data_IF_530132465109
#
_entry.id   IF_530132465109
#
_cell.length_a   1.000
_cell.length_b   1.000
_cell.length_c   1.000
_cell.angle_alpha   90.00
_cell.angle_beta   90.00
_cell.angle_gamma   90.00
#
_symmetry.space_group_name_H-M   'P 1'
#
loop_
_entity.id
_entity.type
_entity.pdbx_description
1 polymer ?
#
# COMPACT_ATOMS: atom_id res chain seq x y z
N UNK A 1 -44.63 10.11 8.88
CA UNK A 1 -44.14 9.54 7.62
C UNK A 1 -44.40 9.04 6.23
N UNK A 2 -44.22 9.71 5.62
CA UNK A 2 -44.59 9.70 4.29
C UNK A 2 -44.67 8.16 2.98
N UNK A 3 -46.14 8.11 3.02
CA UNK A 3 -46.32 6.68 2.21
C UNK A 3 -45.19 6.61 0.82
N UNK A 4 -44.80 7.64 0.37
CA UNK A 4 -44.27 8.52 -0.79
C UNK A 4 -42.76 7.37 -1.14
N UNK A 5 -42.20 7.76 0.32
CA UNK A 5 -40.66 7.36 0.19
C UNK A 5 -40.52 5.84 0.27
N UNK A 6 -41.85 4.88 1.26
CA UNK A 6 -41.17 3.69 1.30
C UNK A 6 -41.77 2.87 -0.55
N UNK A 7 -43.04 3.61 -0.94
CA UNK A 7 -43.06 2.94 -2.46
C UNK A 7 -42.12 3.37 -3.72
N UNK A 8 -41.22 4.56 -3.38
CA UNK A 8 -40.25 4.91 -4.00
C UNK A 8 -38.73 4.32 -4.22
N UNK A 9 -38.58 3.60 -2.54
CA UNK A 9 -37.56 2.42 -2.57
C UNK A 9 -38.07 1.27 -2.89
N UNK A 10 -39.08 0.79 -3.08
CA UNK A 10 -39.59 -0.26 -3.14
C UNK A 10 -40.08 -0.97 -4.47
N UNK A 11 -40.39 0.18 -5.02
CA UNK A 11 -40.46 -0.05 -6.62
C UNK A 11 -39.76 0.58 -7.42
N UNK A 12 -39.07 1.43 -6.96
CA UNK A 12 -37.71 2.37 -7.47
C UNK A 12 -36.53 1.95 -7.82
N UNK A 13 -36.53 0.93 -7.43
CA UNK A 13 -34.90 -0.36 -7.11
C UNK A 13 -34.90 -1.21 -8.27
N UNK A 14 -36.73 -1.78 -8.59
CA UNK A 14 -36.38 -3.06 -9.40
C UNK A 14 -37.60 -2.54 -10.80
N UNK A 15 -37.48 -1.69 -11.19
CA UNK A 15 -37.95 -0.83 -12.24
C UNK A 15 -37.52 0.07 -13.10
N UNK A 16 -36.18 0.62 -12.46
CA UNK A 16 -35.66 1.75 -12.61
C UNK A 16 -33.84 1.18 -13.24
N UNK A 17 -33.61 0.17 -13.27
CA UNK A 17 -32.33 -0.49 -13.42
C UNK A 17 -32.59 -1.70 -14.64
N UNK A 18 -33.36 -1.51 -15.58
CA UNK A 18 -33.75 -2.00 -16.85
C UNK A 18 -33.90 -2.05 -18.13
N UNK A 19 -34.49 -0.53 -18.35
CA UNK A 19 -35.15 0.13 -19.48
C UNK A 19 -34.53 1.22 -20.08
N UNK A 20 -32.64 1.34 -19.38
CA UNK A 20 -32.61 2.86 -20.26
C UNK A 20 -31.12 2.68 -20.48
N UNK A 21 -30.46 1.35 -21.08
CA UNK A 21 -29.63 0.61 -21.20
C UNK A 21 -29.76 1.14 -22.98
N UNK A 22 -29.11 2.16 -23.20
CA UNK A 22 -28.51 2.64 -24.76
C UNK A 22 -27.97 1.04 -25.59
N UNK A 23 -28.37 0.98 -26.36
CA UNK A 23 -27.94 -0.12 -26.75
C UNK A 23 -27.06 -0.18 -28.33
N UNK A 24 -26.00 0.30 -27.73
CA UNK A 24 -24.65 0.25 -28.49
C UNK A 24 -23.61 -0.86 -27.71
N UNK A 25 -22.97 -1.40 -29.31
CA UNK A 25 -22.12 -2.38 -28.95
C UNK A 25 -21.19 -2.27 -27.06
N UNK A 26 -20.57 -3.17 -27.00
CA UNK A 26 -20.23 -3.07 -25.71
C UNK A 26 -18.25 -2.62 -26.28
N UNK A 27 -17.90 -2.29 -25.87
CA UNK A 27 -16.32 -1.93 -25.91
C UNK A 27 -15.35 -2.63 -25.33
N UNK A 28 -14.58 -3.20 -25.92
CA UNK A 28 -13.58 -4.13 -25.73
C UNK A 28 -12.43 -3.66 -24.44
N UNK A 29 -12.51 -2.30 -24.77
CA UNK A 29 -11.02 -1.64 -24.15
C UNK A 29 -11.81 -1.28 -22.79
N UNK A 30 -11.59 -2.11 -21.38
CA UNK A 30 -12.16 -1.91 -20.14
C UNK A 30 -11.05 -1.48 -19.44
N UNK A 31 -11.29 -0.83 -18.38
CA UNK A 31 -9.81 -0.51 -17.40
C UNK A 31 -9.61 -1.70 -16.56
N UNK A 32 -8.24 -1.40 -16.86
CA UNK A 32 -7.21 -2.33 -16.09
C UNK A 32 -8.00 -2.83 -14.48
N UNK A 33 -7.19 -4.28 -13.56
CA UNK A 33 -7.97 -3.46 -12.25
C UNK A 33 -6.82 -3.29 -11.44
N UNK A 34 -7.41 -3.09 -10.44
CA UNK A 34 -6.46 -2.51 -9.52
C UNK A 34 -5.77 -3.86 -8.73
N UNK A 35 -4.26 -3.80 -7.84
CA UNK A 35 -3.48 -4.30 -8.14
C UNK A 35 -3.27 -4.01 -6.24
N UNK A 36 -2.66 -4.88 -5.63
CA UNK A 36 -2.46 -4.58 -4.17
C UNK A 36 -1.02 -4.86 -3.87
N UNK A 37 0.15 -5.01 -3.03
CA UNK A 37 0.76 -5.49 -2.79
C UNK A 37 1.93 -4.79 -1.04
N UNK A 38 2.56 -5.62 -1.01
CA UNK A 38 2.91 -5.47 0.53
C UNK A 38 4.50 -5.42 0.36
N UNK A 39 5.02 -4.52 0.81
CA UNK A 39 6.62 -3.94 1.06
C UNK A 39 6.75 -4.09 2.68
N UNK A 40 7.83 -4.75 3.16
CA UNK A 40 8.33 -4.00 4.40
C UNK A 40 9.31 -3.31 4.34
N UNK A 41 9.25 -2.71 5.30
CA UNK A 41 10.45 -1.40 5.25
C UNK A 41 11.42 -1.39 6.75
N UNK A 42 12.56 -0.86 6.96
CA UNK A 42 13.34 -1.00 8.11
C UNK A 42 12.81 0.19 8.68
N UNK A 43 12.91 0.55 10.38
CA UNK A 43 12.59 2.33 10.92
C UNK A 43 13.12 2.96 10.30
N UNK A 44 14.71 2.97 9.59
CA UNK A 44 15.33 4.13 8.85
C UNK A 44 14.74 4.48 7.78
N UNK A 45 14.69 3.55 7.20
CA UNK A 45 13.68 4.11 5.97
C UNK A 45 12.41 4.54 6.42
N UNK A 46 11.25 4.37 6.91
CA UNK A 46 10.76 5.09 7.85
C UNK A 46 10.66 6.24 8.01
N UNK A 47 12.26 6.62 9.18
CA UNK A 47 12.52 7.76 9.18
C UNK A 47 12.23 8.42 8.31
N UNK A 48 13.72 8.26 7.54
CA UNK A 48 14.59 9.21 6.54
C UNK A 48 14.11 9.19 5.13
N UNK A 49 12.56 8.36 4.81
CA UNK A 49 12.15 8.43 3.25
C UNK A 49 13.49 7.28 2.71
N UNK A 50 12.83 6.66 1.40
CA UNK A 50 13.56 5.78 0.75
C UNK A 50 12.90 5.60 -0.57
N UNK A 51 13.92 5.33 -1.40
CA UNK A 51 13.45 4.82 -2.55
C UNK A 51 13.83 3.16 -2.65
N UNK A 52 12.54 2.81 -3.28
CA UNK A 52 12.75 1.13 -3.24
C UNK A 52 12.10 0.76 -4.41
N UNK A 53 12.85 -0.47 -5.66
CA UNK A 53 12.60 -0.56 -6.48
C UNK A 53 11.55 -1.80 -5.92
N UNK A 54 10.59 -2.25 -6.43
CA UNK A 54 9.54 -3.42 -6.19
C UNK A 54 9.61 -4.37 -7.61
N UNK A 55 9.21 -5.53 -7.49
CA UNK A 55 9.13 -6.33 -8.67
C UNK A 55 7.23 -6.79 -8.40
N UNK A 56 7.08 -6.84 -9.58
CA UNK A 56 5.58 -7.63 -9.43
C UNK A 56 4.94 -8.24 -10.60
N UNK A 57 4.17 -9.03 -10.63
CA UNK A 57 3.96 -9.52 -11.56
C UNK A 57 1.99 -9.13 -12.30
N UNK A 58 2.29 -8.17 -13.54
CA UNK A 58 1.14 -7.53 -13.78
C UNK A 58 1.17 -7.79 -15.40
N UNK A 59 -0.27 -7.44 -15.35
CA UNK A 59 -0.49 -7.30 -17.35
C UNK A 59 -0.18 -5.68 -17.44
N UNK A 60 0.88 -5.45 -18.88
CA UNK A 60 1.28 -4.94 -19.43
C UNK A 60 0.47 -4.84 -21.04
N UNK A 61 0.55 -3.53 -21.53
CA UNK A 61 0.52 -3.44 -23.16
C UNK A 61 1.14 -4.66 -23.73
N UNK A 62 0.52 -5.36 -24.48
CA UNK A 62 0.96 -6.21 -25.53
C UNK A 62 2.15 -5.66 -26.77
N UNK A 63 3.42 -5.29 -26.73
CA UNK A 63 4.39 -5.13 -27.63
C UNK A 63 3.94 -5.29 -28.78
N UNK A 64 3.31 -6.57 -29.39
CA UNK A 64 2.89 -6.66 -30.91
C UNK A 64 1.84 -6.07 -31.53
N UNK A 65 0.98 -5.57 -30.60
CA UNK A 65 -0.36 -5.52 -31.08
C UNK A 65 -0.70 -4.21 -30.68
N UNK A 66 0.14 -3.56 -28.95
CA UNK A 66 -0.10 -2.38 -28.74
C UNK A 66 -1.60 -1.99 -28.26
N UNK A 67 -2.08 -3.32 -27.77
CA UNK A 67 -3.56 -3.55 -27.14
C UNK A 67 -4.76 -3.20 -27.91
N UNK A 68 -4.28 -3.54 -29.41
CA UNK A 68 -5.52 -3.22 -30.78
C UNK A 68 -6.30 -5.15 -30.80
N UNK A 69 -5.37 -5.99 -30.35
CA UNK A 69 -5.67 -7.34 -29.90
C UNK A 69 -5.42 -8.05 -31.50
N UNK A 70 -5.47 -7.25 -32.87
CA UNK A 70 -5.12 -8.00 -33.64
C UNK A 70 -3.90 -8.61 -34.06
N UNK A 71 -3.26 -9.17 -35.12
CA UNK A 71 -2.14 -9.36 -35.55
C UNK A 71 -2.06 -7.92 -36.13
N UNK A 72 -0.32 -7.44 -36.22
CA UNK A 72 0.18 -6.03 -37.18
C UNK A 72 -0.62 -6.13 -38.64
N UNK A 73 -1.47 -4.93 -38.99
CA UNK A 73 -1.27 -5.04 -40.25
C UNK A 73 -3.06 -5.32 -40.16
N UNK A 74 -3.68 -6.24 -39.23
CA UNK A 74 -5.01 -6.42 -39.14
C UNK A 74 -6.18 -5.22 -38.38
N UNK A 75 -7.21 -5.43 -38.71
CA UNK A 75 -8.18 -4.36 -37.59
C UNK A 75 -9.36 -4.95 -37.25
N UNK A 76 -9.80 -5.28 -36.02
CA UNK A 76 -11.37 -5.83 -35.96
C UNK A 76 -12.44 -5.20 -37.53
N UNK A 77 -13.06 -6.50 -37.94
CA UNK A 77 -14.30 -6.19 -38.67
C UNK A 77 -15.21 -5.79 -38.21
N UNK A 78 -16.16 -5.50 -38.80
CA UNK A 78 -18.02 -5.32 -38.11
C UNK A 78 -18.69 -6.83 -38.57
N UNK A 79 -18.62 -7.07 -37.53
CA UNK A 79 -19.74 -8.31 -37.22
C UNK A 79 -20.69 -8.15 -38.43
N UNK A 80 -21.07 -9.17 -39.25
CA UNK A 80 -22.00 -9.06 -39.91
C UNK A 80 -23.16 -9.67 -39.85
N UNK A 81 -23.36 -10.01 -38.95
CA UNK A 81 -24.60 -11.03 -38.30
C UNK A 81 -25.42 -9.70 -37.55
N UNK A 82 -24.81 -8.93 -36.77
CA UNK A 82 -25.38 -7.69 -35.95
C UNK A 82 -25.12 -6.08 -37.15
N UNK A 83 -24.44 -6.25 -38.14
CA UNK A 83 -24.04 -4.97 -38.53
C UNK A 83 -23.61 -4.05 -37.55
N UNK A 84 -22.67 -4.44 -36.67
CA UNK A 84 -22.32 -3.59 -36.11
C UNK A 84 -22.75 -3.28 -34.50
N UNK A 85 -24.12 -3.80 -34.64
CA UNK A 85 -24.93 -3.06 -33.73
C UNK A 85 -24.78 -4.17 -32.01
N UNK A 86 -23.98 -4.92 -32.05
CA UNK A 86 -23.63 -5.66 -30.83
C UNK A 86 -25.12 -6.54 -30.53
N UNK A 87 -25.49 -6.42 -30.65
CA UNK A 87 -26.80 -7.49 -30.34
C UNK A 87 -28.01 -7.65 -31.31
N UNK A 88 -28.75 -8.67 -31.12
CA UNK A 88 -29.66 -9.40 -31.82
C UNK A 88 -30.94 -9.39 -30.80
N UNK A 89 -32.04 -9.10 -31.69
CA UNK A 89 -33.76 -8.86 -31.68
C UNK A 89 -34.21 -9.99 -32.03
N UNK A 90 -34.57 -10.78 -30.25
CA UNK A 90 -35.39 -12.21 -30.23
C UNK A 90 -36.93 -11.96 -29.82
N UNK A 91 -37.58 -12.40 -30.15
CA UNK A 91 -39.34 -12.35 -30.36
C UNK A 91 -39.88 -13.35 -29.84
N UNK A 92 -40.23 -13.56 -28.55
CA UNK A 92 -40.77 -14.50 -27.77
C UNK A 92 -42.46 -14.07 -27.46
N UNK A 93 -42.71 -15.17 -28.30
CA UNK A 93 -44.17 -15.04 -27.46
C UNK A 93 -44.60 -15.59 -26.28
N UNK A 94 -45.03 -14.99 -25.42
CA UNK A 94 -45.46 -14.87 -24.10
C UNK A 94 -47.33 -15.38 -24.05
N UNK A 95 -48.01 -15.45 -22.89
CA UNK A 95 -49.35 -15.42 -22.70
C UNK A 95 -49.93 -14.02 -22.80
N UNK A 96 -49.04 -12.73 -22.66
CA UNK A 96 -49.69 -11.95 -22.46
C UNK A 96 -49.10 -11.30 -24.23
N UNK A 97 -48.78 -11.68 -24.77
CA UNK A 97 -48.51 -11.25 -26.11
C UNK A 97 -46.79 -11.29 -26.77
N UNK A 98 -46.75 -10.71 -27.67
CA UNK A 98 -45.24 -11.07 -28.22
C UNK A 98 -44.57 -9.49 -27.47
N UNK A 99 -43.08 -10.50 -27.03
CA UNK A 99 -42.12 -9.41 -26.29
C UNK A 99 -40.83 -9.61 -27.06
N UNK A 100 -40.24 -8.43 -27.47
CA UNK A 100 -39.12 -8.81 -27.98
C UNK A 100 -38.22 -7.82 -26.84
N UNK A 101 -37.06 -8.54 -27.10
CA UNK A 101 -35.93 -8.69 -25.99
C UNK A 101 -34.55 -8.38 -27.14
N UNK A 102 -33.53 -7.51 -26.30
CA UNK A 102 -32.50 -7.50 -27.19
C UNK A 102 -31.40 -8.44 -26.40
N UNK A 103 -31.09 -9.32 -27.45
CA UNK A 103 -30.10 -10.35 -26.35
C UNK A 103 -28.43 -10.16 -27.67
N UNK A 104 -27.79 -10.04 -26.42
CA UNK A 104 -25.71 -10.00 -26.93
C UNK A 104 -25.70 -10.52 -28.55
N UNK A 105 -25.08 -9.93 -29.94
CA UNK A 105 -25.19 -11.28 -31.23
C UNK A 105 -24.30 -12.11 -30.26
N UNK A 106 -24.65 -13.24 -30.71
CA UNK A 106 -23.56 -14.45 -30.19
C UNK A 106 -22.41 -14.41 -31.61
N UNK A 107 -22.60 -13.99 -32.57
CA UNK A 107 -20.91 -13.91 -33.27
C UNK A 107 -20.13 -12.74 -32.58
N UNK A 108 -20.38 -12.24 -32.61
CA UNK A 108 -19.30 -11.04 -31.44
C UNK A 108 -19.87 -11.02 -30.03
N UNK A 109 -20.31 -11.48 -29.21
CA UNK A 109 -20.54 -11.40 -28.29
C UNK A 109 -20.64 -10.00 -27.33
N UNK A 110 -21.58 -8.98 -28.52
CA UNK A 110 -21.76 -7.96 -27.77
C UNK A 110 -21.16 -6.64 -27.93
N UNK A 111 -19.95 -6.64 -28.87
CA UNK A 111 -19.10 -6.15 -29.37
C UNK A 111 -18.87 -5.10 -30.42
N UNK A 112 -19.67 -5.71 -31.25
CA UNK A 112 -20.25 -5.15 -32.85
C UNK A 112 -19.03 -5.17 -33.58
N UNK A 113 -18.36 -5.94 -33.32
CA UNK A 113 -16.72 -6.05 -34.23
C UNK A 113 -16.32 -7.54 -34.18
N UNK A 114 -15.74 -8.32 -35.24
CA UNK A 114 -14.92 -9.40 -35.05
C UNK A 114 -13.75 -9.19 -35.26
N UNK A 115 -12.26 -10.36 -34.25
CA UNK A 115 -11.12 -9.94 -34.49
C UNK A 115 -11.29 -11.52 -35.28
N UNK A 116 -11.15 -11.39 -37.13
CA UNK A 116 -10.13 -13.00 -37.53
C UNK A 116 -9.04 -13.54 -37.07
N UNK A 117 -8.45 -12.06 -37.51
CA UNK A 117 -6.71 -12.84 -37.07
C UNK A 117 -6.55 -12.12 -35.15
N UNK A 118 -6.28 -12.87 -34.24
CA UNK A 118 -6.06 -12.34 -33.19
C UNK A 118 -4.27 -12.41 -33.00
N UNK A 119 -3.87 -11.51 -32.12
CA UNK A 119 -2.65 -11.00 -31.96
C UNK A 119 -1.98 -12.74 -31.68
N UNK A 120 -0.87 -13.42 -31.83
CA UNK A 120 -0.77 -14.31 -31.54
C UNK A 120 0.32 -14.48 -30.37
N UNK A 121 0.34 -13.32 -29.89
CA UNK A 121 1.35 -12.81 -29.02
C UNK A 121 0.52 -13.07 -27.43
N UNK A 122 -0.52 -11.67 -27.40
CA UNK A 122 -1.48 -11.60 -26.46
C UNK A 122 -2.63 -12.62 -26.61
N UNK A 123 -3.12 -13.42 -27.31
CA UNK A 123 -4.21 -14.50 -27.81
C UNK A 123 -5.35 -13.31 -27.99
N UNK A 124 -5.46 -12.09 -28.82
CA UNK A 124 -6.77 -11.56 -28.51
C UNK A 124 -6.90 -10.57 -27.33
N UNK A 125 -6.08 -10.59 -26.29
CA UNK A 125 -5.93 -9.86 -25.48
C UNK A 125 -6.35 -8.54 -25.15
N UNK A 126 -4.61 -8.09 -25.89
CA UNK A 126 -4.42 -6.96 -25.88
C UNK A 126 -3.20 -6.44 -24.96
N UNK A 127 -2.64 -6.96 -24.23
CA UNK A 127 -2.03 -7.35 -22.92
C UNK A 127 -1.43 -8.74 -22.97
N UNK A 128 -0.16 -8.83 -21.86
CA UNK A 128 0.43 -10.41 -21.74
C UNK A 128 0.88 -9.93 -20.26
N UNK A 129 0.80 -11.15 -19.55
CA UNK A 129 1.59 -10.81 -18.20
C UNK A 129 3.13 -11.10 -18.19
N UNK A 130 3.43 -10.29 -17.34
CA UNK A 130 4.92 -10.23 -17.46
C UNK A 130 5.59 -9.57 -15.94
N UNK A 131 6.40 -9.82 -15.54
CA UNK A 131 7.26 -9.47 -14.56
C UNK A 131 7.88 -7.61 -15.05
N UNK A 132 6.96 -6.78 -14.31
CA UNK A 132 7.92 -5.60 -14.02
C UNK A 132 8.09 -5.00 -12.53
N UNK A 133 9.36 -4.11 -12.82
CA UNK A 133 9.54 -3.66 -11.82
C UNK A 133 9.39 -2.16 -11.84
N UNK A 134 9.11 -1.65 -10.46
CA UNK A 134 8.97 -0.18 -10.51
C UNK A 134 9.37 0.51 -9.43
N UNK A 135 10.18 1.39 -9.32
CA UNK A 135 10.46 2.13 -8.04
C UNK A 135 9.52 3.16 -7.22
N UNK A 136 9.48 2.76 -6.29
CA UNK A 136 8.52 3.47 -5.32
C UNK A 136 9.19 4.76 -4.52
N UNK A 137 8.53 5.60 -4.21
CA UNK A 137 9.34 6.57 -3.18
C UNK A 137 8.29 6.50 -2.16
N UNK A 138 8.70 6.21 -0.75
CA UNK A 138 8.53 6.03 0.49
C UNK A 138 8.73 7.02 1.45
N UNK A 139 7.87 8.09 1.61
CA UNK A 139 7.94 9.71 2.25
C UNK A 139 8.24 8.69 4.01
N UNK A 140 9.00 9.74 4.24
CA UNK A 140 9.73 9.82 5.59
C UNK A 140 8.48 10.12 6.73
N UNK A 141 8.20 9.94 7.87
CA UNK A 141 7.09 9.44 8.59
C UNK A 141 6.11 8.22 7.97
N UNK A 142 6.69 7.39 7.26
CA UNK A 142 5.67 6.19 6.88
C UNK A 142 5.50 5.48 7.50
N UNK A 143 4.42 4.41 8.10
CA UNK A 143 4.71 3.83 8.88
C UNK A 143 3.39 2.22 8.78
N UNK A 144 3.47 1.47 9.53
CA UNK A 144 2.87 0.61 9.78
C UNK A 144 1.81 0.35 9.40
N UNK A 145 0.93 -0.33 7.88
CA UNK A 145 -0.51 -0.29 7.80
C UNK A 145 -0.84 0.99 7.09
N UNK A 146 -0.05 2.09 6.33
CA UNK A 146 -0.24 3.01 5.47
C UNK A 146 0.04 2.22 4.34
N UNK A 147 -1.08 3.07 3.61
CA UNK A 147 -1.18 2.20 1.82
C UNK A 147 -0.70 3.86 0.83
N UNK A 148 -0.01 3.06 0.44
CA UNK A 148 0.38 4.66 -0.94
C UNK A 148 -0.45 3.90 -2.33
N UNK A 149 -1.14 5.19 -2.72
CA UNK A 149 -1.50 4.83 -4.25
C UNK A 149 -0.68 5.50 -5.01
N UNK A 150 -0.32 4.46 -6.20
CA UNK A 150 0.13 4.94 -7.56
C UNK A 150 -0.59 4.96 -8.39
N UNK A 151 -0.93 5.96 -9.13
CA UNK A 151 -2.03 5.87 -9.89
C UNK A 151 -1.41 5.63 -11.51
N UNK A 152 -2.06 4.85 -12.43
CA UNK A 152 -1.99 4.33 -13.41
C UNK A 152 -1.12 3.42 -13.02
N UNK A 153 -0.37 2.80 -12.27
CA UNK A 153 0.71 1.34 -12.14
C UNK A 153 0.03 0.20 -11.94
N UNK A 154 -1.60 -0.13 -11.58
CA UNK A 154 -1.93 -1.54 -12.09
C UNK A 154 -2.15 -1.83 -13.18
N UNK A 155 -2.61 -3.06 -13.02
CA UNK A 155 -2.82 -4.11 -14.81
C UNK A 155 -3.23 -3.42 -15.66
N UNK A 156 -2.63 -3.17 -16.96
CA UNK A 156 -3.03 -2.88 -18.24
C UNK A 156 -4.84 -3.80 -18.55
N UNK A 157 -5.73 -2.32 -18.88
CA UNK A 157 -6.72 -2.93 -18.86
C UNK A 157 -6.89 -3.87 -20.30
N UNK A 158 -7.94 -4.65 -20.74
CA UNK A 158 -8.08 -5.48 -21.72
C UNK A 158 -8.53 -4.60 -23.06
N UNK A 159 -7.90 -4.77 -24.00
CA UNK A 159 -7.71 -4.36 -25.39
C UNK A 159 -7.11 -2.58 -25.27
N UNK A 160 -5.90 -2.94 -24.67
CA UNK A 160 -5.33 -1.83 -24.39
C UNK A 160 -5.91 -0.63 -23.53
N UNK A 161 -6.45 -1.15 -22.78
CA UNK A 161 -7.53 0.25 -21.97
C UNK A 161 -6.56 0.94 -20.96
N UNK A 162 -6.94 1.95 -19.80
CA UNK A 162 -6.56 2.43 -19.20
C UNK A 162 -6.05 1.62 -18.05
N UNK A 163 -4.84 1.53 -17.20
CA UNK A 163 -4.38 0.87 -16.37
C UNK A 163 -5.33 1.28 -15.39
N UNK A 164 -5.50 0.17 -14.07
CA UNK A 164 -5.97 0.61 -12.92
C UNK A 164 -4.44 1.23 -11.85
N UNK A 165 -4.96 1.70 -10.16
CA UNK A 165 -4.10 1.84 -9.70
C UNK A 165 -3.49 0.41 -9.15
N UNK A 166 -1.98 1.25 -8.36
CA UNK A 166 -1.58 0.08 -7.53
C UNK A 166 -0.85 0.48 -6.37
N UNK A 167 -1.63 -0.01 -5.22
CA UNK A 167 -2.08 0.29 -3.84
C UNK A 167 -0.51 -1.02 -3.01
N UNK A 168 0.37 -0.23 -2.70
CA UNK A 168 1.28 -0.73 -1.99
C UNK A 168 1.11 -0.53 -0.46
N UNK A 169 0.97 -1.90 0.13
CA UNK A 169 0.40 -1.96 1.54
C UNK A 169 1.96 -1.56 2.39
N UNK A 170 2.38 -0.65 3.03
CA UNK A 170 3.68 -0.58 3.86
C UNK A 170 3.30 -1.36 5.47
N UNK A 171 4.45 -2.10 5.82
CA UNK A 171 4.88 -2.79 7.16
C UNK A 171 6.27 -2.39 7.53
N UNK A 172 6.57 -1.76 8.62
CA UNK A 172 6.97 -1.86 9.17
C UNK A 172 8.14 -3.22 10.39
N UNK A 173 9.08 -3.21 9.85
CA UNK A 173 9.98 -4.09 10.50
C UNK A 173 10.01 -3.61 11.99
N UNK A 174 10.08 -4.76 12.95
CA UNK A 174 10.34 -4.48 14.50
C UNK A 174 11.52 -3.80 14.09
N UNK A 175 12.46 -2.90 15.16
CA UNK A 175 13.55 -2.68 15.00
C UNK A 175 14.37 -3.57 16.62
N UNK A 176 15.55 -4.36 16.21
CA UNK A 176 15.78 -4.47 17.56
C UNK A 176 16.29 -4.08 19.06
N UNK A 177 16.53 -2.37 18.74
CA UNK A 177 17.19 -1.61 19.84
C UNK A 177 15.71 -0.36 20.08
N UNK A 178 14.70 0.07 19.02
CA UNK A 178 14.44 0.90 18.86
C UNK A 178 12.63 0.31 18.97
N UNK A 179 11.37 1.07 19.68
CA UNK A 179 10.10 1.18 19.67
C UNK A 179 9.70 2.52 19.53
N UNK A 180 9.14 2.59 18.01
CA UNK A 180 8.42 3.18 17.60
C UNK A 180 6.67 3.80 18.46
N UNK A 181 6.56 4.66 18.55
CA UNK A 181 5.20 5.18 19.33
C UNK A 181 4.69 6.40 18.61
N UNK A 182 3.80 6.27 16.80
CA UNK A 182 3.84 7.31 16.40
C UNK A 182 5.25 7.50 15.80
N UNK A 183 5.35 9.47 16.34
CA UNK A 183 6.66 9.53 15.62
C UNK A 183 7.59 9.92 17.06
N UNK A 184 7.73 9.29 17.85
CA UNK A 184 8.23 9.32 18.37
C UNK A 184 9.30 8.13 18.95
N UNK A 185 10.42 7.65 18.99
CA UNK A 185 11.23 6.31 19.53
C UNK A 185 11.54 6.69 20.72
N UNK A 186 11.43 4.98 20.71
CA UNK A 186 11.55 4.92 22.89
C UNK A 186 13.34 3.54 22.56
N UNK A 187 13.78 3.44 23.70
CA UNK A 187 15.07 2.85 23.95
C UNK A 187 15.15 2.75 25.06
N UNK A 188 15.66 1.71 25.40
CA UNK A 188 16.18 1.53 27.39
C UNK A 188 18.18 1.58 27.24
N UNK A 189 18.56 2.25 28.11
CA UNK A 189 19.87 2.37 28.28
C UNK A 189 20.52 1.79 29.55
N UNK A 190 20.60 0.54 29.54
CA UNK A 190 21.20 0.11 31.45
C UNK A 190 22.67 0.71 31.36
N UNK A 191 22.93 1.69 32.54
CA UNK A 191 24.15 2.25 33.22
C UNK A 191 24.21 1.71 34.51
N UNK A 192 25.72 1.23 34.68
CA UNK A 192 26.29 1.12 36.19
C UNK A 192 25.52 1.83 37.60
N UNK A 193 25.20 1.78 38.51
CA UNK A 193 25.16 2.37 39.75
C UNK A 193 26.39 3.43 39.60
N UNK A 194 27.40 3.49 39.67
CA UNK A 194 28.31 4.52 39.92
C UNK A 194 28.17 5.44 38.98
N UNK A 195 27.53 5.06 37.63
CA UNK A 195 27.00 6.86 36.46
C UNK A 195 26.04 7.05 37.27
N UNK A 196 24.92 6.48 37.25
CA UNK A 196 24.04 7.11 37.84
C UNK A 196 24.29 8.03 39.07
N UNK A 197 24.96 7.47 39.75
CA UNK A 197 24.84 8.11 41.28
C UNK A 197 25.88 9.47 41.14
N UNK A 198 27.27 9.45 40.44
CA UNK A 198 27.76 10.69 40.31
C UNK A 198 27.91 11.16 38.73
N UNK A 199 26.64 10.97 37.88
CA UNK A 199 27.24 11.35 36.84
C UNK A 199 28.09 10.98 35.79
N UNK A 200 27.58 10.49 34.43
CA UNK A 200 28.33 10.27 33.37
C UNK A 200 28.26 10.62 32.21
N UNK A 201 28.97 10.43 30.88
CA UNK A 201 29.00 10.84 29.76
C UNK A 201 28.78 10.66 28.88
N UNK A 202 27.90 9.46 27.62
CA UNK A 202 28.68 8.35 27.07
C UNK A 202 28.39 8.74 25.65
N UNK A 203 28.49 7.56 24.45
CA UNK A 203 28.23 7.70 23.21
C UNK A 203 27.10 6.85 23.23
N UNK A 204 25.68 7.02 22.29
CA UNK A 204 25.02 6.30 22.32
C UNK A 204 24.79 5.71 20.66
N UNK A 205 24.53 4.60 20.24
CA UNK A 205 24.32 4.82 19.15
C UNK A 205 22.37 5.05 18.68
N UNK A 206 22.35 6.18 17.86
CA UNK A 206 21.20 6.44 17.58
C UNK A 206 20.97 6.11 15.82
N UNK A 207 19.53 6.40 15.17
CA UNK A 207 19.44 6.37 13.92
C UNK A 207 20.14 7.71 13.46
N UNK A 208 20.55 8.33 13.55
CA UNK A 208 21.14 9.47 12.95
C UNK A 208 22.91 9.60 13.08
N UNK A 209 23.13 8.03 13.85
CA UNK A 209 24.97 7.81 14.17
C UNK A 209 24.90 8.11 15.99
N UNK A 210 26.08 8.35 16.13
CA UNK A 210 26.61 8.55 17.44
C UNK A 210 26.57 9.81 18.36
N UNK A 211 25.92 9.73 19.03
CA UNK A 211 24.92 10.98 20.32
C UNK A 211 25.64 10.59 21.29
N UNK A 212 26.09 12.03 22.03
CA UNK A 212 26.91 11.98 23.63
C UNK A 212 25.88 12.95 24.22
N UNK A 213 25.71 11.52 25.01
CA UNK A 213 24.20 11.72 26.04
C UNK A 213 24.86 12.25 27.43
N UNK A 214 24.84 12.81 28.37
CA UNK A 214 25.26 13.46 29.68
C UNK A 214 23.84 12.57 30.36
N UNK A 215 23.76 11.88 31.88
CA UNK A 215 23.55 11.55 32.81
C UNK A 215 23.74 12.26 33.73
N UNK A 216 22.53 13.38 34.42
CA UNK A 216 23.07 14.15 35.50
C UNK A 216 23.39 13.20 37.03
N UNK A 217 24.14 13.67 37.83
CA UNK A 217 24.20 12.53 39.07
C UNK A 217 22.80 12.64 39.83
N UNK A 218 22.62 11.39 40.37
CA UNK A 218 21.14 11.42 41.60
C UNK A 218 20.36 10.40 40.34
N UNK A 219 20.42 10.33 39.00
CA UNK A 219 19.79 9.62 38.32
C UNK A 219 18.84 8.36 39.06
N UNK A 220 17.82 7.98 38.57
CA UNK A 220 17.64 7.28 39.37
C UNK A 220 16.39 5.81 38.13
N UNK A 221 16.87 4.41 38.32
CA UNK A 221 16.01 3.79 37.62
C UNK A 221 14.47 4.19 37.17
N UNK A 222 14.39 4.13 36.02
CA UNK A 222 13.03 4.87 35.34
C UNK A 222 13.15 5.96 34.98
N UNK A 223 14.35 6.82 35.20
CA UNK A 223 14.39 7.89 34.59
C UNK A 223 14.25 8.15 33.39
N UNK A 224 13.76 9.06 32.40
CA UNK A 224 13.78 9.17 30.95
C UNK A 224 14.36 10.61 30.54
N UNK A 225 15.51 10.45 29.61
CA UNK A 225 16.09 11.59 28.70
C UNK A 225 15.47 11.51 27.72
N UNK A 226 14.93 12.93 27.05
CA UNK A 226 14.83 13.03 26.19
C UNK A 226 15.29 13.74 25.07
N UNK A 227 15.51 13.17 23.66
CA UNK A 227 16.55 14.04 23.16
C UNK A 227 15.34 14.32 21.85
N UNK A 228 15.50 15.75 21.61
CA UNK A 228 14.23 16.38 20.72
C UNK A 228 14.59 16.41 19.38
N UNK A 229 14.19 15.75 18.44
CA UNK A 229 14.40 16.01 17.21
C UNK A 229 14.60 14.58 16.57
N UNK A 230 15.31 13.50 17.46
CA UNK A 230 15.74 12.11 16.84
C UNK A 230 14.48 10.98 16.85
N UNK A 231 13.50 11.26 16.45
CA UNK A 231 12.88 10.40 16.34
C UNK A 231 12.26 10.25 14.87
N UNK A 232 11.00 10.23 14.32
CA UNK A 232 10.54 9.72 12.97
C UNK A 232 10.28 10.69 12.61
N UNK A 233 10.75 11.12 11.21
CA UNK A 233 10.23 12.40 10.54
C UNK A 233 8.33 12.27 10.44
N UNK A 234 7.94 13.37 10.61
CA UNK A 234 6.51 13.67 10.28
C UNK A 234 6.14 13.70 8.99
N UNK A 235 5.02 12.96 8.63
CA UNK A 235 4.29 12.55 7.51
C UNK A 235 3.75 13.85 6.80
N UNK A 236 3.76 15.18 7.23
CA UNK A 236 2.75 16.13 6.57
C UNK A 236 3.20 17.58 6.66
N UNK A 237 3.96 17.38 8.06
CA UNK A 237 5.29 18.30 8.08
C UNK A 237 6.25 18.35 8.76
N UNK A 238 7.08 19.52 8.78
CA UNK A 238 8.71 19.42 8.85
C UNK A 238 8.45 19.03 9.99
N UNK A 239 9.81 18.55 10.09
CA UNK A 239 10.64 17.83 11.79
C UNK A 239 10.54 16.33 11.58
N UNK A 240 10.96 16.04 13.09
CA UNK A 240 10.66 14.98 13.37
C UNK A 240 10.28 15.06 15.10
N UNK A 241 9.96 14.05 15.29
CA UNK A 241 9.51 13.42 16.96
C UNK A 241 10.87 13.69 17.62
N UNK A 242 10.74 13.07 18.66
CA UNK A 242 11.91 12.78 19.74
C UNK A 242 12.38 10.96 20.00
N UNK A 243 13.43 11.32 20.56
CA UNK A 243 14.38 10.02 21.18
C UNK A 243 13.65 10.23 22.56
N UNK A 244 13.18 9.24 23.14
CA UNK A 244 12.94 8.67 24.45
C UNK A 244 14.08 7.68 25.02
N UNK A 245 14.82 7.96 25.78
CA UNK A 245 15.77 6.67 26.42
C UNK A 245 15.73 6.53 27.83
N UNK A 246 14.37 5.46 28.37
CA UNK A 246 14.82 5.03 29.79
C UNK A 246 15.73 4.67 30.68
N UNK A 247 16.28 5.53 31.28
CA UNK A 247 16.93 4.74 32.28
C UNK A 247 17.15 3.58 32.97
N UNK A 248 18.03 2.61 32.48
CA UNK A 248 18.33 1.19 33.55
C UNK A 248 19.68 1.30 34.43
N UNK A 249 19.11 1.05 35.77
CA UNK A 249 20.75 1.26 36.28
C UNK A 249 20.70 -0.78 37.23
N UNK A 250 22.22 -0.75 36.51
CA UNK A 250 22.69 -2.35 37.15
C UNK A 250 22.90 -1.59 38.28
N UNK A 251 22.89 -2.99 39.09
CA UNK A 251 23.73 -3.15 40.20
C UNK A 251 24.53 -4.08 40.40
N UNK A 252 25.64 -4.31 40.34
CA UNK A 252 26.65 -5.30 40.18
C UNK A 252 26.37 -6.42 41.12
N UNK A 253 25.95 -8.10 40.30
CA UNK A 253 25.77 -9.18 41.53
C UNK A 253 27.12 -9.71 41.60
N UNK A 254 28.09 -9.28 41.56
CA UNK A 254 29.33 -9.76 41.73
C UNK A 254 30.50 -8.82 42.36
N UNK A 255 30.78 -8.72 43.37
CA UNK A 255 31.85 -7.58 44.09
C UNK A 255 33.04 -8.37 44.47
N UNK A 256 34.35 -7.61 43.97
CA UNK A 256 35.27 -8.15 44.59
C UNK A 256 35.54 -7.49 45.77
N UNK A 257 36.33 -7.61 46.33
CA UNK A 257 36.92 -7.38 47.41
C UNK A 257 36.86 -5.87 48.08
N UNK A 258 37.67 -4.75 47.16
CA UNK A 258 38.31 -3.62 46.87
C UNK A 258 36.50 -2.94 46.57
N UNK A 259 35.50 -3.16 45.69
CA UNK A 259 34.61 -2.48 46.16
C UNK A 259 33.41 -3.12 46.84
N UNK A 260 33.29 -4.06 47.37
CA UNK A 260 32.89 -4.63 48.70
C UNK A 260 33.34 -3.35 50.00
N UNK A 261 34.37 -3.26 49.91
CA UNK A 261 34.86 -2.38 51.51
C UNK A 261 34.47 -0.89 50.62
N UNK A 262 34.34 -0.41 49.39
CA UNK A 262 34.07 1.07 49.24
C UNK A 262 32.80 1.05 49.23
N UNK A 263 31.85 0.26 49.16
CA UNK A 263 30.35 0.51 49.42
C UNK A 263 29.94 0.14 50.64
N UNK A 264 30.68 -0.65 51.66
CA UNK A 264 30.66 -0.86 53.36
C UNK A 264 31.12 0.35 53.96
N UNK A 265 31.95 1.17 52.93
CA UNK A 265 32.19 2.48 53.62
C UNK A 265 31.29 3.82 53.34
N UNK A 266 30.92 3.82 52.01
CA UNK A 266 29.98 4.29 51.66
C UNK A 266 28.40 4.18 52.83
N UNK A 267 28.16 3.12 52.91
CA UNK A 267 26.86 2.62 53.80
C UNK A 267 26.76 3.40 55.43
N UNK A 268 27.92 3.59 55.68
CA UNK A 268 28.76 3.88 57.12
C UNK A 268 28.07 5.59 57.14
N UNK A 269 28.30 6.26 55.99
CA UNK A 269 28.18 7.90 56.02
C UNK A 269 26.73 8.33 55.72
N UNK A 270 25.91 7.67 55.46
CA UNK A 270 24.71 7.43 54.72
C UNK A 270 23.59 7.90 56.50
#
# INVERSE_FOLDING_TARGET
>A
FDFGDILSTMFGGAFGGGFGGGGGPQSRTRQGREQLTRIEITLEEATFGAHREISLNTYVACDVCHGSMCEPGSEPTTCGTCNGAGYSIQTQQTMLGTMRTQVPCPTCQGYGTVIEQPCHECAGQGRVRTRRSLTIDIPAGAGDGMRLRLAGQGEVGPGGGPNGDLYVDIVEKRHPTFSRQGDDLYMTVTIPMTAAALGSTFELDTLDGKQSITVKPGTQPGDELRLPGLGVGHLQRPGRGDLHIGINVEIPRKLDDRSRELLEELSAVR
#
